data_IF_390365510895
#
_entry.id   IF_390365510895
#
_cell.length_a   1.000
_cell.length_b   1.000
_cell.length_c   1.000
_cell.angle_alpha   90.00
_cell.angle_beta   90.00
_cell.angle_gamma   90.00
#
_symmetry.space_group_name_H-M   'P 1'
#
loop_
_entity.id
_entity.type
_entity.pdbx_description
1 polymer ?
#
# COMPACT_ATOMS: atom_id res chain seq x y z
N UNK A 1 -0.28 -22.64 55.82
CA UNK A 1 0.75 -21.44 54.93
C UNK A 1 -0.32 -20.65 54.34
N UNK A 2 -0.88 -19.55 54.49
CA UNK A 2 -1.77 -18.88 53.19
C UNK A 2 -0.85 -18.11 52.69
N UNK A 3 -1.17 -18.31 51.28
CA UNK A 3 -0.12 -17.17 50.25
C UNK A 3 -1.06 -15.96 50.08
N UNK A 4 -1.19 -14.97 51.22
CA UNK A 4 -1.30 -13.55 50.60
C UNK A 4 -1.13 -13.28 48.90
N UNK A 5 -2.08 -13.22 48.07
CA UNK A 5 -2.21 -12.22 47.19
C UNK A 5 -1.77 -11.32 46.89
N UNK A 6 -0.58 -10.44 46.42
CA UNK A 6 -0.24 -8.98 46.64
C UNK A 6 -1.23 -8.73 45.44
N UNK A 7 -2.05 -6.79 46.07
CA UNK A 7 -2.64 -6.26 45.44
C UNK A 7 -2.47 -5.84 44.19
N UNK A 8 -2.99 -6.08 42.87
CA UNK A 8 -2.57 -5.90 41.70
C UNK A 8 -2.43 -4.31 41.95
N UNK A 9 -1.59 -3.98 41.18
CA UNK A 9 -0.86 -2.45 41.21
C UNK A 9 -1.65 -1.79 40.44
N UNK A 10 -2.59 -0.66 40.21
CA UNK A 10 -3.72 0.25 40.15
C UNK A 10 -3.01 -0.04 38.67
N UNK A 11 -3.93 -0.05 37.40
CA UNK A 11 -3.88 0.11 36.20
C UNK A 11 -3.62 2.06 35.71
N UNK A 12 -2.76 1.86 35.25
CA UNK A 12 -2.40 3.40 34.93
C UNK A 12 -3.50 3.67 34.20
N UNK A 13 -4.21 4.89 34.12
CA UNK A 13 -5.33 5.73 33.55
C UNK A 13 -4.62 6.19 32.26
N UNK A 14 -4.74 5.27 31.05
CA UNK A 14 -4.65 5.19 29.57
C UNK A 14 -5.04 7.19 29.08
N UNK A 15 -4.42 7.44 28.75
CA UNK A 15 -5.03 8.80 28.26
C UNK A 15 -4.45 8.64 26.72
N UNK A 16 -5.28 9.27 26.22
CA UNK A 16 -5.48 8.28 24.37
C UNK A 16 -4.06 9.69 23.86
N UNK A 17 -3.61 9.18 22.73
CA UNK A 17 -2.82 10.33 22.55
C UNK A 17 -3.75 11.23 21.36
N UNK A 18 -4.85 10.83 21.07
CA UNK A 18 -5.91 11.36 20.33
C UNK A 18 -7.05 12.31 20.95
N UNK A 19 -7.72 12.88 20.41
CA UNK A 19 -8.95 13.42 20.96
C UNK A 19 -10.12 13.04 19.90
N UNK A 20 -11.73 12.60 20.28
CA UNK A 20 -12.42 12.04 20.08
C UNK A 20 -12.49 12.26 19.00
N UNK A 21 -12.61 13.33 18.02
CA UNK A 21 -12.60 13.27 16.74
C UNK A 21 -11.72 12.59 15.58
N UNK A 22 -9.99 12.54 16.36
CA UNK A 22 -8.91 11.92 15.78
C UNK A 22 -8.93 10.41 15.96
N UNK A 23 -9.47 10.02 17.13
CA UNK A 23 -10.07 8.46 17.55
C UNK A 23 -11.25 7.90 16.62
N UNK A 24 -11.84 8.34 15.94
CA UNK A 24 -13.16 8.49 15.12
C UNK A 24 -12.68 8.36 13.60
N UNK A 25 -11.55 9.86 13.03
CA UNK A 25 -10.92 9.37 12.02
C UNK A 25 -10.34 7.86 12.07
N UNK A 26 -9.51 7.43 12.76
CA UNK A 26 -8.75 6.36 12.90
C UNK A 26 -9.64 5.38 12.33
N UNK A 27 -10.51 5.09 13.71
CA UNK A 27 -11.71 4.09 13.62
C UNK A 27 -12.12 3.82 11.68
N UNK A 28 -12.61 4.73 11.16
CA UNK A 28 -13.22 5.50 9.69
C UNK A 28 -12.04 4.44 9.25
N UNK A 29 -10.73 4.83 8.99
CA UNK A 29 -9.81 4.62 8.16
C UNK A 29 -9.49 2.88 8.28
N UNK A 30 -9.62 2.45 9.52
CA UNK A 30 -9.03 1.36 10.36
C UNK A 30 -10.14 0.03 9.34
N UNK A 31 -11.53 0.96 9.17
CA UNK A 31 -12.87 0.19 8.65
C UNK A 31 -12.82 0.23 7.18
N UNK A 32 -12.30 1.45 6.50
CA UNK A 32 -11.93 1.38 5.20
C UNK A 32 -11.07 0.80 5.22
N UNK A 33 -10.02 -0.03 5.86
CA UNK A 33 -8.76 -0.23 5.01
C UNK A 33 -9.02 -2.04 4.63
N UNK A 34 -8.38 -1.71 3.22
CA UNK A 34 -8.15 -3.42 2.82
C UNK A 34 -6.82 -3.64 2.80
N UNK A 35 -6.67 -4.63 3.11
CA UNK A 35 -5.37 -5.43 2.77
C UNK A 35 -4.87 -5.67 1.94
N UNK A 36 -3.46 -5.15 1.79
CA UNK A 36 -2.85 -5.71 0.50
C UNK A 36 -2.74 -7.28 0.80
N UNK A 37 -3.29 -7.51 -1.01
CA UNK A 37 -3.47 -9.13 -1.42
C UNK A 37 -2.12 -9.23 -1.92
N UNK A 38 -1.31 -9.57 -2.35
CA UNK A 38 -0.12 -9.57 -2.96
C UNK A 38 -0.59 -10.46 -4.48
N UNK A 39 -1.09 -11.29 -4.39
CA UNK A 39 -1.77 -12.19 -5.65
C UNK A 39 -2.36 -11.37 -6.09
N UNK A 40 -3.67 -10.38 -5.78
CA UNK A 40 -4.14 -9.62 -7.23
C UNK A 40 -3.36 -8.39 -7.39
N UNK A 41 -2.48 -8.39 -6.85
CA UNK A 41 -1.31 -7.47 -7.01
C UNK A 41 -0.58 -7.66 -8.63
N UNK A 42 -0.12 -8.77 -8.57
CA UNK A 42 0.40 -9.56 -9.34
C UNK A 42 -0.70 -9.89 -10.56
N UNK A 43 -1.92 -10.26 -10.71
CA UNK A 43 -2.82 -10.05 -11.73
C UNK A 43 -2.91 -8.80 -11.86
N UNK A 44 -3.15 -7.70 -11.34
CA UNK A 44 -3.24 -6.82 -12.00
C UNK A 44 -1.61 -6.08 -12.68
N UNK A 45 -0.71 -6.79 -12.05
CA UNK A 45 0.42 -6.49 -13.06
C UNK A 45 0.79 -7.29 -14.43
N UNK A 46 -0.01 -8.24 -14.45
CA UNK A 46 0.35 -9.37 -15.38
C UNK A 46 -0.94 -8.92 -16.05
N UNK A 47 -1.88 -8.45 -16.32
CA UNK A 47 -2.92 -8.18 -16.71
C UNK A 47 -2.71 -6.87 -17.74
N UNK A 48 -1.57 -5.51 -16.87
CA UNK A 48 -0.87 -4.24 -17.32
C UNK A 48 0.53 -4.35 -18.01
N UNK A 49 1.44 -5.72 -17.89
CA UNK A 49 2.54 -5.61 -18.87
C UNK A 49 2.04 -6.73 -19.29
N UNK A 50 1.51 -7.86 -19.59
CA UNK A 50 1.25 -8.86 -20.55
C UNK A 50 1.49 -8.38 -21.83
N UNK A 51 1.32 -9.49 -22.81
CA UNK A 51 1.72 -9.51 -24.29
C UNK A 51 0.47 -8.86 -24.76
N UNK A 52 -0.68 -8.97 -23.82
CA UNK A 52 -2.01 -7.98 -24.83
C UNK A 52 -2.43 -7.51 -23.96
N UNK A 53 -2.82 -6.72 -24.44
CA UNK A 53 -3.06 -5.15 -24.13
C UNK A 53 -4.50 -5.02 -23.28
N UNK A 54 -4.88 -3.76 -21.67
CA UNK A 54 -6.35 -4.87 -21.42
C UNK A 54 -7.08 -4.44 -21.85
N UNK A 55 -8.01 -5.48 -21.84
CA UNK A 55 -9.68 -4.91 -22.11
C UNK A 55 -9.96 -3.26 -22.34
N UNK A 56 -10.66 -2.70 -23.42
CA UNK A 56 -10.89 -1.26 -23.61
C UNK A 56 -12.39 -1.18 -22.32
N UNK A 57 -12.94 -1.72 -22.13
CA UNK A 57 -14.03 -1.98 -20.96
C UNK A 57 -13.48 -1.79 -19.34
N UNK A 58 -12.17 -2.87 -19.10
CA UNK A 58 -11.67 -3.25 -18.25
C UNK A 58 -10.43 -1.91 -17.83
N UNK A 59 -9.73 -1.19 -18.74
CA UNK A 59 -8.58 -0.38 -18.79
C UNK A 59 -8.63 0.74 -17.60
N UNK A 60 -9.94 1.15 -17.49
CA UNK A 60 -9.48 2.27 -16.63
C UNK A 60 -9.77 1.54 -15.01
N UNK A 61 -10.62 0.60 -14.90
CA UNK A 61 -10.63 0.01 -13.41
C UNK A 61 -9.27 -0.47 -13.05
N UNK A 62 -8.30 -1.24 -14.30
CA UNK A 62 -7.14 -1.41 -13.77
C UNK A 62 -6.08 -0.66 -13.45
N UNK A 63 -6.50 0.50 -14.32
CA UNK A 63 -5.69 1.74 -14.27
C UNK A 63 -5.95 2.27 -12.88
N UNK A 64 -7.43 2.52 -12.05
CA UNK A 64 -7.30 2.75 -10.72
C UNK A 64 -6.82 1.56 -9.88
N UNK A 65 -6.82 0.53 -9.90
CA UNK A 65 -6.39 0.13 -9.02
C UNK A 65 -4.94 -0.21 -8.65
N UNK A 66 -4.26 -0.16 -9.78
CA UNK A 66 -2.80 -0.12 -9.99
C UNK A 66 -2.47 1.03 -8.93
N UNK A 67 -3.24 2.58 -9.39
CA UNK A 67 -3.07 3.54 -8.38
C UNK A 67 -2.97 3.17 -6.90
N UNK A 68 -3.96 2.86 -6.67
CA UNK A 68 -4.12 2.59 -5.36
C UNK A 68 -3.12 1.53 -4.82
N UNK A 69 -3.02 0.29 -5.87
CA UNK A 69 -1.50 -0.36 -4.98
C UNK A 69 -0.33 0.15 -5.13
N UNK A 70 0.09 0.66 -5.94
CA UNK A 70 1.25 1.71 -5.83
C UNK A 70 1.17 2.74 -4.63
N UNK A 71 0.36 3.01 -4.44
CA UNK A 71 -0.15 4.12 -3.13
C UNK A 71 0.20 3.27 -1.68
N UNK A 72 -0.64 2.34 -2.04
CA UNK A 72 -0.24 1.16 -0.52
C UNK A 72 1.51 1.26 -0.28
N UNK A 73 1.40 0.08 -1.25
CA UNK A 73 3.00 0.09 -1.19
C UNK A 73 4.06 1.09 -0.77
N UNK A 74 3.58 2.27 -1.46
CA UNK A 74 4.41 3.56 -1.23
C UNK A 74 3.65 4.06 0.14
N UNK A 75 2.83 4.02 0.96
CA UNK A 75 2.56 4.23 2.36
C UNK A 75 3.41 2.83 3.48
N UNK A 76 3.25 1.99 2.81
CA UNK A 76 4.44 0.81 3.60
C UNK A 76 5.71 1.56 3.81
N UNK A 77 6.08 1.50 2.63
CA UNK A 77 7.87 1.58 2.52
C UNK A 77 8.07 2.98 3.48
N UNK A 78 7.30 3.58 3.98
CA UNK A 78 7.31 5.15 4.69
C UNK A 78 6.61 4.93 6.15
N UNK A 79 6.15 3.79 6.63
CA UNK A 79 5.06 3.62 7.65
C UNK A 79 6.42 3.55 8.53
N UNK A 80 7.10 3.12 8.94
CA UNK A 80 8.09 2.69 9.95
C UNK A 80 9.35 3.40 10.59
N UNK A 81 9.34 4.55 10.84
CA UNK A 81 10.33 5.32 11.13
C UNK A 81 11.68 4.67 11.80
N UNK A 82 11.25 3.67 12.29
CA UNK A 82 12.51 2.27 13.13
C UNK A 82 13.46 1.66 11.96
N UNK A 83 12.79 1.38 10.82
CA UNK A 83 13.25 0.91 9.92
C UNK A 83 12.96 2.09 8.38
N UNK A 84 14.33 2.85 8.43
CA UNK A 84 13.95 3.86 7.00
C UNK A 84 14.13 3.21 5.80
N UNK A 85 13.14 4.13 4.85
CA UNK A 85 13.62 2.75 3.69
C UNK A 85 14.86 2.92 2.71
N UNK A 86 14.94 2.15 2.05
CA UNK A 86 16.67 2.19 1.52
C UNK A 86 16.90 3.23 0.41
N UNK A 87 17.82 3.45 -0.13
CA UNK A 87 17.75 4.83 -1.11
C UNK A 87 17.06 4.58 -2.53
N UNK A 88 17.06 3.44 -2.97
CA UNK A 88 15.91 2.27 -3.54
C UNK A 88 14.79 2.61 -3.77
N UNK A 89 14.32 2.09 -2.19
CA UNK A 89 12.56 2.22 -2.47
C UNK A 89 12.63 3.81 -2.38
N UNK A 90 12.79 4.75 -1.76
CA UNK A 90 12.91 6.21 -1.56
C UNK A 90 12.25 6.29 -2.81
N UNK A 91 13.72 6.26 -3.77
CA UNK A 91 13.18 6.83 -5.80
C UNK A 91 12.61 6.14 -6.30
N UNK A 92 11.71 4.29 -5.97
CA UNK A 92 10.89 4.11 -6.40
C UNK A 92 9.50 5.01 -6.39
N UNK A 93 9.32 4.91 -4.66
CA UNK A 93 8.46 5.71 -4.12
C UNK A 93 8.16 7.14 -4.91
N UNK A 94 9.32 7.96 -4.95
CA UNK A 94 9.36 9.69 -5.71
C UNK A 94 9.09 9.04 -7.34
N UNK A 95 9.39 8.16 -7.89
CA UNK A 95 9.22 7.70 -9.17
C UNK A 95 7.79 7.03 -9.73
N UNK A 96 7.19 6.93 -8.47
CA UNK A 96 5.60 6.85 -8.48
C UNK A 96 4.71 7.68 -8.23
N UNK A 97 4.93 8.67 -7.57
CA UNK A 97 4.33 10.17 -6.84
C UNK A 97 3.53 10.76 -8.45
N UNK A 98 4.74 11.06 -9.22
CA UNK A 98 3.88 11.69 -10.23
C UNK A 98 2.95 10.76 -10.84
N UNK A 99 2.86 9.29 -11.26
CA UNK A 99 2.10 8.65 -11.74
C UNK A 99 0.92 8.66 -11.11
N UNK A 100 0.82 8.50 -9.86
CA UNK A 100 -0.25 9.03 -9.03
C UNK A 100 -1.26 9.68 -9.34
N UNK A 101 -0.84 10.96 -9.26
CA UNK A 101 -1.14 12.46 -9.46
C UNK A 101 -1.69 12.47 -10.92
N UNK A 102 -1.37 12.35 -12.20
CA UNK A 102 -1.68 11.85 -13.62
C UNK A 102 -3.03 11.60 -13.51
N UNK A 103 -3.40 12.89 -14.57
CA UNK A 103 -5.18 12.45 -14.55
C UNK A 103 -5.83 11.02 -15.10
N UNK A 104 -6.52 10.74 -15.01
CA UNK A 104 -7.04 9.46 -15.90
C UNK A 104 -7.21 9.90 -17.32
N UNK A 105 -6.57 9.49 -18.00
CA UNK A 105 -6.61 9.52 -19.61
C UNK A 105 -7.98 9.52 -20.24
N UNK A 106 -8.88 10.17 -20.92
CA UNK A 106 -9.85 10.01 -21.90
C UNK A 106 -9.72 9.10 -22.74
N UNK A 107 -8.42 8.40 -23.93
CA UNK A 107 -8.68 7.95 -25.02
C UNK A 107 -7.42 6.45 -24.25
N UNK A 108 -8.30 5.63 -24.37
CA UNK A 108 -7.85 4.21 -24.09
C UNK A 108 -6.37 4.12 -24.35
N UNK A 109 -5.39 4.39 -25.37
CA UNK A 109 -3.95 3.95 -25.46
C UNK A 109 -3.05 4.71 -24.62
N UNK A 110 -3.29 5.84 -24.24
CA UNK A 110 -3.10 6.59 -22.87
C UNK A 110 -3.15 5.79 -21.51
N UNK A 111 -4.42 5.64 -21.46
CA UNK A 111 -4.93 4.79 -20.38
C UNK A 111 -4.20 3.47 -20.07
N UNK A 112 -3.76 2.64 -21.42
CA UNK A 112 -2.87 1.82 -20.57
C UNK A 112 -1.62 1.97 -21.04
N UNK A 113 -0.92 3.20 -21.50
CA UNK A 113 0.32 3.54 -21.48
C UNK A 113 0.39 4.04 -20.04
N UNK A 114 -0.35 4.70 -19.31
CA UNK A 114 -0.30 5.23 -18.01
C UNK A 114 -0.61 3.80 -16.96
N UNK A 115 -1.03 2.89 -17.33
CA UNK A 115 -1.04 1.57 -16.74
C UNK A 115 0.07 0.57 -16.54
N UNK A 116 0.82 0.71 -17.61
CA UNK A 116 1.76 -0.13 -17.95
C UNK A 116 2.90 0.46 -17.33
N UNK A 117 3.22 2.25 -17.03
CA UNK A 117 4.26 2.85 -16.55
C UNK A 117 3.93 2.48 -14.58
N UNK A 118 2.35 2.13 -14.41
CA UNK A 118 2.31 1.96 -13.10
C UNK A 118 2.83 1.03 -12.55
N UNK A 119 2.25 -0.39 -13.61
CA UNK A 119 2.57 -1.59 -13.06
C UNK A 119 3.95 -2.01 -12.91
N UNK A 120 4.82 -1.39 -13.89
CA UNK A 120 6.40 -0.83 -13.79
C UNK A 120 7.12 -0.77 -12.26
N UNK A 121 6.75 0.89 -12.41
CA UNK A 121 6.88 0.67 -11.01
C UNK A 121 6.61 0.26 -9.95
N UNK A 122 5.48 -0.41 -10.00
CA UNK A 122 4.72 -1.02 -8.63
C UNK A 122 5.28 -2.57 -9.01
N UNK A 123 5.98 -3.16 -9.96
CA UNK A 123 6.83 -4.53 -9.76
C UNK A 123 7.70 -4.20 -9.04
N UNK A 124 8.76 -3.07 -9.78
CA UNK A 124 9.95 -2.55 -8.98
C UNK A 124 9.67 -2.53 -7.53
N UNK A 125 9.01 -1.92 -7.42
CA UNK A 125 8.77 -1.38 -5.56
C UNK A 125 8.46 -2.92 -4.73
N UNK A 126 7.57 -3.61 -4.95
CA UNK A 126 6.96 -5.10 -4.37
C UNK A 126 8.49 -5.85 -4.62
N UNK A 127 9.86 -6.15 -5.44
CA UNK A 127 11.14 -6.95 -5.25
C UNK A 127 11.39 -6.06 -4.17
N UNK A 128 11.73 -5.17 -4.17
CA UNK A 128 12.42 -4.57 -3.11
C UNK A 128 12.29 -4.21 -1.98
N UNK A 129 10.83 -4.83 -1.34
CA UNK A 129 10.14 -4.55 -0.66
C UNK A 129 9.75 -6.26 0.17
N UNK A 130 10.22 -7.17 -0.53
CA UNK A 130 10.15 -8.58 -0.70
C UNK A 130 11.89 -8.66 -0.02
N UNK A 131 12.47 -8.57 -0.55
CA UNK A 131 13.76 -8.04 -0.28
C UNK A 131 14.75 -7.88 0.72
N UNK A 132 14.07 -6.36 1.30
CA UNK A 132 13.81 -6.01 2.94
C UNK A 132 12.53 -6.70 3.80
N UNK A 133 12.71 -7.63 3.64
CA UNK A 133 11.31 -8.60 4.13
C UNK A 133 10.22 -7.66 4.65
N UNK A 134 9.71 -6.72 3.75
CA UNK A 134 8.78 -6.06 4.46
C UNK A 134 7.00 -6.57 3.94
N UNK A 135 7.27 -7.13 2.98
CA UNK A 135 6.07 -8.11 2.55
C UNK A 135 6.30 -9.78 2.06
N UNK A 136 5.74 -10.60 2.27
CA UNK A 136 6.18 -11.89 2.51
C UNK A 136 6.06 -12.12 0.80
N UNK A 137 6.91 -13.00 0.25
CA UNK A 137 7.15 -13.38 -0.92
C UNK A 137 5.97 -14.66 -1.18
N UNK A 138 5.04 -14.66 -2.15
CA UNK A 138 4.44 -16.03 -2.56
C UNK A 138 4.92 -16.98 -2.62
N UNK A 139 4.68 -18.56 -2.27
CA UNK A 139 5.31 -19.60 -2.13
C UNK A 139 4.41 -20.34 -3.89
#
# INVERSE_FOLDING_TARGET
MSTAVAPKPPAQEWTPPLDADGLRLVLERFRAWEPLDIEEVFDDLDAAIGSQPPPVATAVALLGRLRRRLKQLSDITVADDSFPPSAEMTRLVERGVPLLEEPTPAGYRQAVGLARRLAFVTADLIEVLIEARYIKEID
#
